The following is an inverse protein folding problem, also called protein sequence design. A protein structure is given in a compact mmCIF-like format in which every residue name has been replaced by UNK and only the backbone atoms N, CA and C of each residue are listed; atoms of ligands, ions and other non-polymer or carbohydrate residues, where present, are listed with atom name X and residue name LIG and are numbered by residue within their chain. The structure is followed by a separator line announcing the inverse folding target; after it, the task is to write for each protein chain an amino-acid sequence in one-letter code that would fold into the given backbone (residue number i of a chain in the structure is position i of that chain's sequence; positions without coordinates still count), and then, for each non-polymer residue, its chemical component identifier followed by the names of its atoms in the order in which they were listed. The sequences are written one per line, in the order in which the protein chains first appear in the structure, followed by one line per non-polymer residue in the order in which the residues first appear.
data_IF_173639758017
#
_entry.id   IF_173639758017
#
_cell.length_a   1.000
_cell.length_b   1.000
_cell.length_c   1.000
_cell.angle_alpha   90.00
_cell.angle_beta   90.00
_cell.angle_gamma   90.00
#
_symmetry.space_group_name_H-M   'P 1'
#
loop_
_entity.id
_entity.type
_entity.pdbx_description
1 polymer ?
#
# COMPACT_ATOMS: atom_id res chain seq x y z
N UNK A 1 8.02 -16.11 -4.26
CA UNK A 1 9.07 -15.19 -5.09
C UNK A 1 8.32 -13.87 -4.13
N UNK A 2 9.69 -13.64 -4.04
CA UNK A 2 9.90 -11.94 -3.37
C UNK A 2 9.69 -10.87 -4.69
N UNK A 3 8.16 -11.11 -5.17
CA UNK A 3 8.69 -9.97 -6.11
C UNK A 3 8.60 -8.47 -5.71
N UNK A 4 10.02 -7.82 -6.71
CA UNK A 4 10.06 -6.50 -6.70
C UNK A 4 9.17 -5.66 -6.85
N UNK A 5 9.25 -4.85 -6.11
CA UNK A 5 8.04 -3.90 -5.71
C UNK A 5 8.50 -3.05 -6.57
N UNK A 6 7.80 -2.66 -7.49
CA UNK A 6 8.26 -1.03 -7.67
C UNK A 6 7.00 0.11 -7.92
N UNK A 7 7.54 0.85 -6.82
CA UNK A 7 7.22 1.69 -6.09
C UNK A 7 6.50 3.21 -7.34
N UNK A 8 7.28 3.09 -8.59
CA UNK A 8 7.54 4.07 -9.55
C UNK A 8 5.94 3.45 -9.90
N UNK A 9 5.73 2.08 -10.47
CA UNK A 9 4.91 1.82 -11.18
C UNK A 9 3.27 2.31 -10.07
N UNK A 10 3.42 1.91 -9.26
CA UNK A 10 2.47 1.61 -8.09
C UNK A 10 2.05 3.30 -8.55
N UNK A 11 2.84 4.36 -7.91
CA UNK A 11 2.76 5.98 -8.33
C UNK A 11 1.99 6.33 -9.44
N UNK A 12 2.58 5.53 -10.86
CA UNK A 12 2.13 5.65 -12.09
C UNK A 12 0.48 5.13 -12.12
N UNK A 13 0.30 3.93 -11.63
CA UNK A 13 -1.39 3.14 -11.31
C UNK A 13 -1.90 4.38 -10.79
N UNK A 14 -1.44 4.96 -9.77
CA UNK A 14 -2.48 5.93 -8.83
C UNK A 14 -2.79 7.35 -9.17
N UNK A 15 -1.62 7.76 -10.17
CA UNK A 15 -1.80 9.04 -10.84
C UNK A 15 -2.94 8.98 -12.71
N UNK A 16 -2.93 7.65 -12.65
CA UNK A 16 -4.07 7.15 -13.57
C UNK A 16 -5.52 6.87 -13.12
N UNK A 17 -5.08 6.06 -12.14
CA UNK A 17 -6.67 5.99 -11.54
C UNK A 17 -7.56 6.57 -10.51
N UNK A 18 -6.82 7.26 -9.69
CA UNK A 18 -6.87 8.05 -8.40
C UNK A 18 -6.39 8.81 -8.88
N UNK A 19 -5.96 10.28 -9.32
CA UNK A 19 -5.35 11.73 -9.58
C UNK A 19 -5.58 12.34 -8.58
N UNK A 20 -6.52 12.53 -7.65
CA UNK A 20 -6.94 13.43 -6.45
C UNK A 20 -6.41 12.41 -5.68
N UNK A 21 -5.67 11.56 -5.40
CA UNK A 21 -5.04 11.08 -4.07
C UNK A 21 -3.39 11.95 -4.13
N UNK A 22 -3.08 12.82 -4.22
CA UNK A 22 -1.90 13.48 -3.96
C UNK A 22 -1.16 13.24 -2.81
N UNK A 23 -1.66 12.92 -1.94
CA UNK A 23 -1.44 12.65 -0.64
C UNK A 23 -0.44 11.53 -0.42
N UNK A 24 -1.04 10.15 -1.20
CA UNK A 24 -0.95 9.05 -0.57
C UNK A 24 0.33 9.02 -2.41
N UNK A 25 0.40 9.78 -3.40
CA UNK A 25 1.55 9.67 -4.29
C UNK A 25 2.57 10.56 -3.88
N UNK A 26 2.38 11.55 -3.28
CA UNK A 26 3.69 12.62 -2.31
C UNK A 26 4.03 11.43 -1.22
N UNK A 27 3.45 10.60 -0.39
CA UNK A 27 3.64 9.85 0.52
C UNK A 27 4.83 8.17 -0.12
N UNK A 28 4.08 7.70 -1.45
CA UNK A 28 5.01 6.91 -1.84
C UNK A 28 6.11 7.85 -2.25
N UNK A 29 6.59 8.72 -3.28
CA UNK A 29 7.55 9.35 -3.14
C UNK A 29 8.56 9.85 -2.08
N UNK A 30 7.99 9.90 -0.99
CA UNK A 30 8.62 10.43 -0.29
C UNK A 30 9.10 8.73 0.92
N UNK A 31 8.67 8.02 0.93
CA UNK A 31 9.04 6.86 1.74
C UNK A 31 10.58 6.00 1.44
N UNK A 32 11.20 5.78 2.57
CA UNK A 32 12.56 5.44 2.60
C UNK A 32 12.58 3.89 2.72
N UNK A 33 11.62 3.28 2.54
CA UNK A 33 11.72 1.66 2.84
C UNK A 33 10.36 1.16 3.27
N UNK A 34 10.35 -0.31 3.36
CA UNK A 34 9.19 -0.89 3.88
C UNK A 34 10.01 -2.66 4.31
N UNK A 35 9.30 -3.32 4.84
CA UNK A 35 9.76 -4.79 4.90
C UNK A 35 8.12 -5.62 4.36
N UNK A 36 8.81 -6.68 3.31
CA UNK A 36 8.35 -7.75 3.28
C UNK A 36 7.54 -8.34 4.61
N UNK A 37 6.68 -9.16 4.41
CA UNK A 37 5.91 -9.67 5.72
C UNK A 37 4.89 -10.59 4.64
N UNK A 38 5.91 -12.35 4.77
CA UNK A 38 5.04 -12.98 3.87
C UNK A 38 4.82 -12.67 2.30
N UNK A 39 4.40 -13.38 2.01
CA UNK A 39 4.55 -13.01 0.29
C UNK A 39 3.29 -12.12 -0.46
N UNK A 40 2.64 -11.64 0.52
CA UNK A 40 1.30 -10.93 0.15
C UNK A 40 1.37 -9.27 0.76
N UNK A 41 1.64 -9.12 1.56
CA UNK A 41 2.07 -7.46 1.90
C UNK A 41 3.35 -6.72 2.42
N UNK A 42 3.49 -5.63 1.91
CA UNK A 42 5.11 -4.92 2.05
C UNK A 42 4.45 -4.14 3.23
N UNK A 43 5.37 -3.49 4.01
CA UNK A 43 4.87 -2.87 5.11
C UNK A 43 5.53 -1.94 5.52
N UNK A 44 4.97 -0.56 4.90
CA UNK A 44 6.39 0.51 5.50
C UNK A 44 5.69 0.91 7.68
N UNK A 45 4.97 0.69 8.12
CA UNK A 45 5.50 1.04 9.72
C UNK A 45 4.71 -0.22 10.28
N UNK A 46 4.93 -0.05 11.36
CA UNK A 46 5.00 -0.80 12.47
C UNK A 46 3.11 -1.31 12.43
N UNK A 47 2.66 -2.55 12.57
CA UNK A 47 1.19 -2.76 12.36
C UNK A 47 0.95 -3.60 14.05
N UNK A 48 1.83 -3.25 15.32
CA UNK A 48 2.03 -4.12 16.40
C UNK A 48 1.07 -3.21 16.76
N UNK A 49 -0.05 -3.46 17.47
CA UNK A 49 -1.55 -2.63 18.39
C UNK A 49 -1.80 -2.14 17.51
N UNK A 50 -2.43 -2.62 16.11
CA UNK A 50 -2.87 -0.97 15.16
C UNK A 50 -4.00 -0.63 16.04
N UNK A 51 -4.22 0.62 15.97
CA UNK A 51 -5.44 1.58 16.23
C UNK A 51 -5.19 1.81 18.06
N UNK A 52 -4.87 1.07 18.37
CA UNK A 52 -4.00 1.72 20.21
C UNK A 52 -3.80 2.78 20.85
N UNK A 53 -4.07 3.79 21.38
CA UNK A 53 -3.09 4.41 21.61
C UNK A 53 -1.64 4.55 21.51
N UNK A 54 -0.96 5.29 20.80
CA UNK A 54 0.53 5.26 20.90
C UNK A 54 0.94 4.26 19.56
N UNK A 55 0.59 3.72 19.29
CA UNK A 55 0.30 2.80 18.20
C UNK A 55 1.36 3.48 16.60
N UNK A 56 1.97 2.92 16.15
CA UNK A 56 2.34 3.57 14.78
C UNK A 56 1.36 3.68 13.53
N UNK A 57 0.37 2.68 13.83
CA UNK A 57 -0.53 1.95 12.83
C UNK A 57 -1.93 2.74 13.30
N UNK A 58 -2.32 4.13 12.44
CA UNK A 58 -3.25 4.29 13.09
C UNK A 58 -4.03 4.55 11.57
N UNK A 59 -5.20 3.40 11.10
CA UNK A 59 -5.99 3.36 9.81
C UNK A 59 -6.88 4.68 9.68
N UNK A 60 -6.63 5.13 8.84
CA UNK A 60 -7.20 6.41 7.76
C UNK A 60 -8.27 5.94 6.77
N UNK A 61 -7.71 5.56 5.86
CA UNK A 61 -7.99 5.20 4.51
C UNK A 61 -7.72 3.87 3.70
N UNK A 62 -8.07 3.53 2.54
CA UNK A 62 -7.41 2.72 1.79
C UNK A 62 -7.37 2.72 0.20
N UNK A 63 -6.81 2.62 -0.49
CA UNK A 63 -6.58 3.20 -2.01
C UNK A 63 -6.43 1.75 -2.79
N UNK A 64 -7.29 1.47 -3.92
CA UNK A 64 -7.60 0.54 -4.61
C UNK A 64 -6.99 0.63 -5.84
N UNK A 65 -5.94 0.13 -6.23
CA UNK A 65 -5.71 0.25 -7.96
C UNK A 65 -5.52 -1.16 -8.47
N UNK A 66 -5.31 -1.20 -9.83
CA UNK A 66 -5.39 -2.63 -10.84
C UNK A 66 -4.48 -2.72 -11.06
N UNK A 67 -3.33 -3.72 -10.77
CA UNK A 67 -2.13 -3.88 -11.86
C UNK A 67 -2.20 -4.86 -13.14
N UNK A 68 -2.11 -4.33 -13.73
CA UNK A 68 -2.34 -5.92 -15.09
C UNK A 68 -1.94 -6.69 -14.96
N UNK A 69 -0.99 -7.05 -14.18
CA UNK A 69 0.06 -8.36 -14.60
C UNK A 69 -0.36 -8.82 -13.07
N UNK A 70 -0.55 -7.87 -11.78
CA UNK A 70 -0.59 -8.27 -10.54
C UNK A 70 -1.28 -8.45 -9.48
N UNK A 71 -2.52 -7.69 -10.73
CA UNK A 71 -4.59 -7.63 -10.23
C UNK A 71 -4.30 -6.80 -8.66
N UNK A 72 -5.43 -6.89 -7.90
CA UNK A 72 -5.81 -5.74 -7.08
C UNK A 72 -3.92 -4.97 -6.16
N UNK A 73 -3.92 -4.32 -5.60
CA UNK A 73 -3.37 -3.34 -5.10
C UNK A 73 -3.85 -2.68 -4.22
N UNK A 74 -3.86 -3.09 -2.71
CA UNK A 74 -4.33 -1.57 -1.95
C UNK A 74 -3.35 -1.67 -1.18
N UNK A 75 -3.83 -0.14 -0.99
CA UNK A 75 -2.60 0.73 -0.44
C UNK A 75 -3.11 1.45 0.73
N UNK A 76 -3.31 0.92 2.08
CA UNK A 76 -3.51 1.47 3.24
C UNK A 76 -2.61 2.50 3.30
N UNK A 77 -3.64 4.04 3.96
CA UNK A 77 -3.29 5.07 4.08
C UNK A 77 -3.63 5.39 5.84
N UNK A 78 -2.54 5.65 6.48
CA UNK A 78 -2.82 6.09 8.04
C UNK A 78 -2.77 7.39 8.09
N UNK A 79 -3.55 7.70 9.35
CA UNK A 79 -3.21 9.71 9.81
C UNK A 79 -1.57 9.73 9.62
N UNK A 80 -2.07 11.36 9.59
CA UNK A 80 -0.68 12.32 10.16
C UNK A 80 0.02 11.85 8.29
N UNK A 81 -0.56 11.06 7.49
CA UNK A 81 -0.39 10.99 6.00
C UNK A 81 0.77 10.30 5.74
N UNK A 82 1.03 8.85 6.47
CA UNK A 82 1.71 7.87 6.81
C UNK A 82 1.25 6.91 5.34
N UNK A 83 1.98 5.87 4.81
CA UNK A 83 1.74 4.70 4.15
C UNK A 83 1.77 3.57 5.71
N UNK A 84 0.45 2.59 5.16
CA UNK A 84 0.32 1.50 6.22
C UNK A 84 1.14 0.37 5.63
N UNK A 85 0.48 0.06 4.35
CA UNK A 85 1.00 -1.31 3.60
C UNK A 85 0.55 -1.47 2.10
N UNK A 86 1.19 -2.02 1.36
CA UNK A 86 0.64 -2.63 0.27
C UNK A 86 0.37 -4.34 0.79
N UNK A 87 -0.77 -4.27 -0.05
CA UNK A 87 -1.72 -5.47 -0.14
C UNK A 87 -1.52 -5.84 -1.58
N UNK A 88 -1.68 -7.34 -1.74
CA UNK A 88 -1.41 -7.71 -3.27
C UNK A 88 -2.04 -8.50 -3.36
N UNK A 89 -3.52 -8.70 -3.88
CA UNK A 89 -4.16 -9.86 -4.17
C UNK A 89 -3.98 -10.18 -5.67
N UNK A 90 -3.45 -11.26 -5.82
CA UNK A 90 -3.91 -11.73 -6.72
C UNK A 90 -4.85 -12.27 -7.75
N UNK A 91 -4.76 -12.36 -8.94
CA UNK A 91 -5.84 -12.60 -10.03
C UNK A 91 -6.77 -13.72 -9.37
N UNK A 92 -5.59 -15.03 -9.34
CA UNK A 92 -6.50 -16.00 -8.35
C UNK A 92 -7.34 -16.14 -7.32
N UNK A 93 -7.33 -14.93 -6.72
CA UNK A 93 -7.74 -15.16 -5.44
C UNK A 93 -9.62 -14.22 -5.35
N UNK A 94 -9.55 -13.77 -6.48
CA UNK A 94 -10.79 -13.14 -6.98
C UNK A 94 -11.93 -14.21 -7.43
N UNK A 95 -11.39 -15.98 -7.45
CA UNK A 95 -12.40 -16.70 -8.06
C UNK A 95 -12.80 -17.47 -6.68
N UNK A 96 -13.15 -17.12 -5.15
CA UNK A 96 -13.85 -17.45 -4.36
C UNK A 96 -15.31 -17.42 -4.24
#
# INVERSE_FOLDING_TARGET
MNEYINIKEIIELLEQQEPLRQDTIKALKECRGGQWRGNAYFQFVDSTNANQNGAEWQFDDNIVVEHPKKGTIIIDFLKNKKLGELNFMNLSERKR
#
